data_IF_104713145203
#
_entry.id   IF_104713145203
#
_cell.length_a   1.000
_cell.length_b   1.000
_cell.length_c   1.000
_cell.angle_alpha   90.00
_cell.angle_beta   90.00
_cell.angle_gamma   90.00
#
_symmetry.space_group_name_H-M   'P 1'
#
loop_
_entity.id
_entity.type
_entity.pdbx_description
1 polymer ?
#
# COMPACT_ATOMS: atom_id res chain seq x y z
N UNK A 1 -24.59 7.35 -7.38
CA UNK A 1 -23.78 6.59 -7.74
C UNK A 1 -23.44 7.85 -8.87
N UNK A 2 -21.97 7.86 -9.13
CA UNK A 2 -21.39 8.81 -9.82
C UNK A 2 -21.34 8.73 -11.37
N UNK A 3 -21.25 9.92 -11.96
CA UNK A 3 -21.78 10.14 -13.41
C UNK A 3 -20.82 9.72 -13.93
N UNK A 4 -20.73 9.16 -15.70
CA UNK A 4 -20.04 8.68 -16.40
C UNK A 4 -19.14 9.44 -17.03
N UNK A 5 -19.27 10.32 -16.64
CA UNK A 5 -18.51 11.68 -16.71
C UNK A 5 -16.91 11.56 -16.17
N UNK A 6 -17.39 11.23 -14.62
CA UNK A 6 -16.21 11.07 -13.70
C UNK A 6 -15.50 9.46 -13.40
N UNK A 7 -16.91 8.44 -14.01
CA UNK A 7 -16.01 7.15 -14.36
C UNK A 7 -14.97 7.24 -15.67
N UNK A 8 -15.32 7.86 -16.58
CA UNK A 8 -14.05 8.41 -17.36
C UNK A 8 -13.18 8.73 -16.78
N UNK A 9 -12.79 9.70 -15.87
CA UNK A 9 -11.78 10.65 -15.32
C UNK A 9 -11.46 10.13 -14.04
N UNK A 10 -11.49 9.12 -13.89
CA UNK A 10 -10.87 7.98 -12.61
C UNK A 10 -10.37 7.00 -13.71
N UNK A 11 -11.14 6.46 -14.89
CA UNK A 11 -10.43 5.17 -15.75
C UNK A 11 -8.83 5.78 -16.78
N UNK A 12 -8.69 6.89 -16.87
CA UNK A 12 -7.24 7.84 -16.79
C UNK A 12 -6.75 7.57 -15.19
N UNK A 13 -7.09 7.78 -14.88
CA UNK A 13 -5.52 7.59 -13.37
C UNK A 13 -5.64 6.22 -13.10
N UNK A 14 -6.33 5.53 -13.09
CA UNK A 14 -6.15 3.90 -13.33
C UNK A 14 -5.08 3.37 -14.19
N UNK A 15 -5.31 3.49 -15.35
CA UNK A 15 -4.54 2.98 -16.14
C UNK A 15 -3.03 3.80 -16.26
N UNK A 16 -2.98 5.54 -15.79
CA UNK A 16 -1.89 5.93 -16.00
C UNK A 16 -1.03 5.96 -14.38
N UNK A 17 -1.70 5.36 -13.66
CA UNK A 17 -1.25 5.41 -12.12
C UNK A 17 -1.20 3.76 -11.44
N UNK A 18 -2.01 3.24 -11.26
CA UNK A 18 -2.30 2.47 -10.54
C UNK A 18 -1.95 1.04 -11.28
N UNK A 19 -2.24 1.01 -12.82
CA UNK A 19 -1.76 -0.08 -13.66
C UNK A 19 -0.12 -0.13 -13.47
N UNK A 20 0.54 1.07 -13.93
CA UNK A 20 1.94 0.75 -13.96
C UNK A 20 2.51 0.56 -12.27
N UNK A 21 2.17 1.00 -11.20
CA UNK A 21 2.42 0.99 -9.84
C UNK A 21 2.74 -0.62 -8.69
N UNK A 22 1.52 -0.60 -9.78
CA UNK A 22 0.75 -2.48 -9.52
C UNK A 22 2.15 -3.78 -10.12
N UNK A 23 2.38 -3.35 -11.17
CA UNK A 23 3.10 -3.98 -11.93
C UNK A 23 4.73 -3.82 -11.34
N UNK A 24 5.08 -2.81 -10.71
CA UNK A 24 6.80 -2.66 -9.83
C UNK A 24 6.77 -3.44 -8.53
N UNK A 25 5.22 -3.28 -8.03
CA UNK A 25 4.86 -3.61 -6.60
C UNK A 25 4.82 -5.28 -6.41
N UNK A 26 4.70 -5.66 -7.73
CA UNK A 26 4.66 -7.52 -7.73
C UNK A 26 6.10 -8.01 -8.22
N UNK A 27 6.74 -7.36 -9.10
CA UNK A 27 8.00 -7.63 -9.24
C UNK A 27 9.14 -7.46 -7.73
N UNK A 28 9.12 -6.48 -7.32
CA UNK A 28 9.70 -5.97 -6.24
C UNK A 28 9.34 -7.60 -4.97
N UNK A 29 7.75 -7.20 -4.95
CA UNK A 29 7.27 -8.61 -3.90
C UNK A 29 7.59 -9.59 -3.81
N UNK A 30 8.24 -10.11 -5.16
CA UNK A 30 8.43 -11.50 -5.89
C UNK A 30 9.96 -11.57 -5.09
N UNK A 31 10.60 -10.42 -5.38
CA UNK A 31 12.62 -10.65 -4.95
C UNK A 31 12.25 -10.75 -3.24
N UNK A 32 11.52 -9.57 -2.54
CA UNK A 32 11.19 -9.69 -1.36
C UNK A 32 11.56 -11.24 -0.64
N UNK A 33 9.89 -11.55 -1.13
CA UNK A 33 10.14 -12.69 -0.77
C UNK A 33 10.46 -14.08 -1.01
N UNK A 34 11.45 -13.68 -2.07
CA UNK A 34 12.42 -14.82 -2.01
C UNK A 34 13.58 -14.41 -0.84
N UNK A 35 13.90 -13.48 -0.82
CA UNK A 35 15.14 -12.80 0.03
C UNK A 35 14.26 -13.22 1.64
N UNK A 36 13.30 -13.28 1.66
CA UNK A 36 12.46 -13.03 3.32
C UNK A 36 12.21 -14.89 3.63
N UNK A 37 12.42 -15.40 2.77
CA UNK A 37 12.13 -17.42 2.60
C UNK A 37 13.14 -17.79 2.73
N UNK A 38 13.96 -17.08 2.17
CA UNK A 38 15.92 -17.69 3.06
C UNK A 38 16.43 -17.42 4.00
N UNK A 39 16.02 -16.50 4.40
CA UNK A 39 16.40 -16.03 6.28
C UNK A 39 15.32 -16.75 6.99
N UNK A 40 14.20 -16.49 6.95
CA UNK A 40 13.14 -17.57 7.76
C UNK A 40 13.43 -19.25 7.82
N UNK A 41 14.10 -19.73 6.49
CA UNK A 41 14.57 -20.87 6.59
C UNK A 41 16.20 -21.23 7.20
N UNK A 42 17.09 -20.16 7.51
CA UNK A 42 18.12 -20.29 7.52
C UNK A 42 18.55 -19.57 9.12
N UNK A 43 19.23 -18.56 9.10
CA UNK A 43 19.26 -17.65 10.34
C UNK A 43 18.25 -16.86 10.67
N UNK A 44 16.96 -16.81 11.38
CA UNK A 44 15.83 -15.99 12.03
C UNK A 44 16.15 -14.91 12.60
N UNK A 45 17.33 -14.96 13.19
CA UNK A 45 17.70 -13.36 13.39
C UNK A 45 17.53 -12.34 12.73
N UNK A 46 18.16 -12.63 11.59
CA UNK A 46 18.34 -11.37 10.23
C UNK A 46 16.85 -11.12 10.15
N UNK A 47 15.93 -11.77 10.32
CA UNK A 47 14.32 -11.52 9.63
C UNK A 47 13.95 -10.04 9.54
N UNK A 48 14.30 -9.64 10.47
CA UNK A 48 13.62 -8.50 11.09
C UNK A 48 14.20 -7.25 10.54
N UNK A 49 15.16 -7.30 10.28
CA UNK A 49 16.31 -6.27 9.29
C UNK A 49 16.19 -6.41 8.27
N UNK A 50 15.60 -7.11 7.49
CA UNK A 50 15.88 -7.35 6.07
C UNK A 50 14.23 -6.66 6.03
N UNK A 51 13.47 -7.17 6.40
CA UNK A 51 11.75 -6.31 6.67
C UNK A 51 11.67 -4.79 6.79
N UNK A 52 13.04 -4.64 7.65
CA UNK A 52 12.76 -2.74 7.93
C UNK A 52 13.37 -2.60 6.83
N UNK A 53 14.36 -3.02 6.41
CA UNK A 53 15.35 -2.46 5.12
C UNK A 53 14.36 -2.54 4.07
N UNK A 54 13.79 -3.17 3.62
CA UNK A 54 12.94 -3.36 2.50
C UNK A 54 11.75 -2.40 2.75
N UNK A 55 11.55 -2.07 3.71
CA UNK A 55 10.48 -1.00 4.06
C UNK A 55 11.04 0.12 4.11
N UNK A 56 12.45 0.70 4.39
CA UNK A 56 12.69 1.54 4.77
C UNK A 56 13.34 2.16 3.21
N UNK A 57 13.96 1.25 2.44
CA UNK A 57 13.79 1.53 0.87
C UNK A 57 12.90 1.53 -0.03
N UNK A 58 11.81 0.96 0.59
CA UNK A 58 10.53 0.70 -0.66
C UNK A 58 9.70 2.31 0.16
N UNK A 59 10.11 3.28 0.87
CA UNK A 59 9.61 4.53 1.63
C UNK A 59 10.31 5.24 0.29
N UNK A 60 11.72 5.07 0.67
CA UNK A 60 13.04 6.24 0.10
C UNK A 60 12.04 5.97 -1.54
N UNK A 61 12.18 5.13 -1.98
CA UNK A 61 12.40 4.87 -3.24
C UNK A 61 10.31 5.42 -4.15
N UNK A 62 9.65 5.13 -3.12
CA UNK A 62 8.65 5.65 -3.39
C UNK A 62 7.99 7.03 -2.89
N UNK A 63 9.08 7.64 -2.78
CA UNK A 63 8.56 8.87 -1.79
C UNK A 63 8.80 10.26 -3.25
N UNK A 64 9.66 9.98 -3.74
CA UNK A 64 10.00 10.88 -5.35
C UNK A 64 9.29 11.00 -6.25
N UNK A 65 8.76 9.91 -6.52
CA UNK A 65 7.38 10.28 -7.94
C UNK A 65 6.09 10.27 -7.07
N UNK A 66 5.95 9.85 -5.88
CA UNK A 66 4.78 10.28 -5.04
C UNK A 66 4.89 12.15 -4.91
N UNK A 67 5.74 12.15 -4.18
CA UNK A 67 5.64 13.96 -4.51
C UNK A 67 5.80 14.17 -5.59
N UNK A 68 6.27 14.03 -6.51
CA UNK A 68 6.15 14.64 -8.11
C UNK A 68 4.59 14.20 -8.72
N UNK A 69 4.53 13.23 -8.32
CA UNK A 69 2.86 12.66 -9.14
C UNK A 69 2.01 14.11 -8.39
N UNK A 70 1.98 13.75 -6.84
CA UNK A 70 1.03 14.90 -6.42
C UNK A 70 1.23 15.97 -6.80
N UNK A 71 2.28 17.02 -7.06
CA UNK A 71 2.26 18.11 -7.08
C UNK A 71 2.33 18.80 -8.70
N UNK A 72 2.65 17.85 -9.73
CA UNK A 72 2.64 18.24 -11.21
C UNK A 72 1.44 17.64 -11.87
N UNK A 73 0.99 16.83 -11.60
CA UNK A 73 -0.71 16.37 -11.76
C UNK A 73 -1.43 17.40 -12.21
N UNK A 74 -1.77 17.88 -11.48
CA UNK A 74 -3.08 19.20 -11.13
C UNK A 74 -2.59 20.08 -12.58
N UNK A 75 -1.59 19.90 -13.20
CA UNK A 75 -1.01 20.74 -14.41
C UNK A 75 -0.77 20.01 -15.40
N UNK A 76 -0.18 18.86 -14.90
CA UNK A 76 0.25 18.33 -16.38
C UNK A 76 -0.64 17.51 -17.08
N UNK A 77 -1.48 16.55 -16.29
CA UNK A 77 -2.82 16.07 -16.91
C UNK A 77 -3.87 17.14 -18.38
N UNK A 78 -4.34 18.18 -18.00
CA UNK A 78 -4.81 18.91 -18.50
C UNK A 78 -3.96 19.57 -19.61
N UNK A 79 -2.75 19.73 -19.24
CA UNK A 79 -1.66 19.77 -20.63
C UNK A 79 -1.58 19.52 -21.28
N UNK A 80 -1.43 17.90 -21.37
CA UNK A 80 -1.41 15.97 -22.20
C UNK A 80 -2.61 16.07 -22.45
N UNK A 81 -3.80 16.16 -21.82
CA UNK A 81 -5.11 15.72 -22.74
C UNK A 81 -6.21 16.51 -22.70
N UNK A 82 -5.88 17.86 -22.25
CA UNK A 82 -6.67 18.84 -22.93
C UNK A 82 -7.93 19.03 -21.12
N UNK A 83 -8.16 20.68 -21.28
CA UNK A 83 -8.62 21.07 -20.40
C UNK A 83 -9.81 20.16 -19.63
N UNK A 84 -10.23 19.76 -20.19
CA UNK A 84 -11.39 18.43 -19.62
C UNK A 84 -11.05 17.57 -18.79
N UNK A 85 -9.92 17.23 -18.67
CA UNK A 85 -9.45 16.39 -17.94
C UNK A 85 -8.72 16.92 -16.77
N UNK A 86 -9.09 18.52 -16.55
CA UNK A 86 -8.70 19.03 -15.19
C UNK A 86 -8.89 18.35 -13.96
N UNK A 87 -10.37 17.56 -13.65
CA UNK A 87 -10.84 16.88 -12.95
C UNK A 87 -10.06 15.34 -12.82
N UNK A 88 -9.55 14.90 -13.26
CA UNK A 88 -8.52 13.80 -13.68
C UNK A 88 -7.34 13.80 -13.29
N UNK A 89 -6.63 15.75 -13.43
CA UNK A 89 -5.25 15.97 -12.82
C UNK A 89 -5.64 16.21 -11.07
N UNK A 90 -6.79 16.99 -10.70
CA UNK A 90 -6.95 17.09 -9.24
C UNK A 90 -6.87 15.60 -8.35
N UNK A 91 -7.81 14.78 -9.18
CA UNK A 91 -7.65 13.34 -8.34
C UNK A 91 -6.44 12.63 -8.43
N UNK A 92 -5.83 12.47 -9.42
CA UNK A 92 -4.41 11.98 -9.38
C UNK A 92 -3.30 12.84 -8.66
N UNK A 93 -3.34 13.96 -8.14
CA UNK A 93 -2.87 14.17 -6.76
C UNK A 93 -3.58 13.76 -5.64
N UNK A 94 -4.48 12.96 -5.45
CA UNK A 94 -4.72 12.46 -4.40
C UNK A 94 -4.64 11.10 -4.31
N UNK A 95 -4.63 10.37 -5.70
CA UNK A 95 -4.30 8.93 -5.62
C UNK A 95 -2.32 8.70 -5.55
N UNK A 96 -1.99 9.52 -5.60
CA UNK A 96 -0.23 9.32 -5.48
C UNK A 96 -0.06 9.66 -4.37
N UNK A 97 -0.67 9.60 -3.13
CA UNK A 97 -0.20 9.33 -1.87
C UNK A 97 -1.06 7.62 -1.76
N UNK A 98 -1.90 7.54 -2.16
CA UNK A 98 -2.45 6.61 -1.95
C UNK A 98 -2.01 5.47 -2.67
N UNK A 99 -1.26 5.47 -3.83
CA UNK A 99 -0.92 4.71 -4.49
C UNK A 99 0.69 4.43 -4.34
N UNK A 100 1.53 4.87 -3.28
CA UNK A 100 2.40 5.10 -2.57
C UNK A 100 2.54 4.24 -1.66
N UNK A 101 1.38 4.28 -0.56
CA UNK A 101 1.10 3.48 0.15
C UNK A 101 0.90 1.96 -0.21
N UNK A 102 -0.32 2.15 -0.90
CA UNK A 102 -0.46 0.49 -1.48
C UNK A 102 0.66 -0.18 -2.28
N UNK A 103 1.66 1.03 -2.56
CA UNK A 103 3.31 0.26 -3.70
C UNK A 103 3.68 -0.84 -2.20
N UNK A 104 4.22 0.30 -1.20
CA UNK A 104 4.84 -0.27 0.37
C UNK A 104 4.19 -1.39 0.45
N UNK A 105 2.90 -1.47 1.14
CA UNK A 105 2.67 -2.50 1.58
C UNK A 105 1.91 -3.65 0.71
N UNK A 106 2.04 -3.39 -0.77
CA UNK A 106 1.76 -4.80 -1.73
C UNK A 106 3.00 -5.48 -1.66
N UNK A 107 4.24 -4.92 -1.74
CA UNK A 107 5.51 -4.97 -2.05
C UNK A 107 6.33 -6.42 -0.33
N UNK A 108 5.41 -5.60 0.34
CA UNK A 108 5.57 -6.39 1.68
C UNK A 108 4.46 -7.66 2.32
N UNK A 109 3.35 -7.56 1.16
CA UNK A 109 2.19 -8.56 1.71
C UNK A 109 2.68 -9.62 2.24
N UNK A 110 3.82 -10.72 1.32
CA UNK A 110 4.02 -12.24 1.84
C UNK A 110 4.50 -12.28 3.15
N UNK A 111 5.03 -11.12 4.13
CA UNK A 111 5.72 -11.15 5.48
C UNK A 111 4.99 -12.26 6.35
N UNK A 112 3.52 -11.98 6.60
CA UNK A 112 3.12 -12.14 7.25
C UNK A 112 2.91 -14.28 6.92
N UNK A 113 2.18 -14.32 5.66
CA UNK A 113 2.41 -15.72 5.07
C UNK A 113 3.62 -16.65 5.31
N UNK A 114 4.80 -15.99 4.63
CA UNK A 114 6.20 -16.60 5.06
C UNK A 114 6.54 -17.13 6.80
N UNK A 115 6.34 -16.14 7.84
CA UNK A 115 6.14 -16.24 8.87
C UNK A 115 5.54 -17.12 10.50
N UNK A 116 4.75 -18.20 8.94
CA UNK A 116 3.32 -18.63 9.27
C UNK A 116 2.40 -18.25 10.14
N UNK A 117 2.11 -16.64 10.18
CA UNK A 117 0.57 -15.96 10.75
C UNK A 117 -0.34 -15.63 9.73
N UNK A 118 -0.97 -16.88 8.84
CA UNK A 118 -1.71 -16.71 7.56
C UNK A 118 -2.82 -16.54 8.13
N UNK A 119 -3.21 -16.64 9.06
CA UNK A 119 -4.49 -16.45 9.89
C UNK A 119 -4.34 -15.07 10.21
N UNK A 120 -3.69 -14.27 10.85
CA UNK A 120 -3.55 -12.94 11.07
C UNK A 120 -3.57 -12.20 9.93
N UNK A 121 -2.88 -12.55 8.61
CA UNK A 121 -3.44 -11.75 7.21
C UNK A 121 -4.80 -12.07 7.15
N UNK A 122 -5.48 -13.29 7.33
CA UNK A 122 -6.52 -13.47 6.51
C UNK A 122 -7.52 -12.60 7.21
N UNK A 123 -7.48 -12.56 8.54
CA UNK A 123 -8.17 -11.73 9.61
C UNK A 123 -8.37 -10.03 9.29
N UNK A 124 -6.75 -9.75 9.24
CA UNK A 124 -6.32 -8.32 8.87
C UNK A 124 -7.24 -8.34 7.01
N UNK A 125 -6.90 -8.45 6.26
CA UNK A 125 -7.69 -8.65 5.08
C UNK A 125 -9.00 -8.41 4.92
N UNK A 126 -9.82 -9.20 6.11
CA UNK A 126 -10.98 -9.38 5.81
C UNK A 126 -11.37 -7.77 6.54
N UNK A 127 -11.32 -7.59 7.93
CA UNK A 127 -11.21 -6.35 8.76
C UNK A 127 -10.83 -4.77 7.70
N UNK A 128 -10.53 -4.95 6.91
CA UNK A 128 -9.97 -4.11 5.86
C UNK A 128 -10.90 -3.73 5.22
N UNK A 129 -11.04 -5.28 4.38
CA UNK A 129 -12.61 -5.25 3.67
C UNK A 129 -13.48 -4.47 3.98
N UNK A 130 -14.23 -5.00 5.56
CA UNK A 130 -15.37 -4.80 6.20
C UNK A 130 -15.22 -3.06 6.60
N UNK A 131 -14.27 -2.39 7.03
CA UNK A 131 -13.97 -1.13 7.00
C UNK A 131 -14.19 -0.23 5.96
N UNK A 132 -13.29 -0.67 4.71
CA UNK A 132 -13.16 -0.16 3.70
C UNK A 132 -14.95 0.04 3.11
N UNK A 133 -15.60 -1.13 3.23
CA UNK A 133 -17.27 -1.05 2.64
C UNK A 133 -18.27 0.08 3.64
N UNK A 134 -17.65 -0.54 5.06
CA UNK A 134 -18.68 0.99 5.84
C UNK A 134 -18.13 2.31 5.96
N UNK A 135 -16.77 2.65 5.68
CA UNK A 135 -17.03 3.48 5.00
C UNK A 135 -17.34 4.54 3.90
N UNK A 136 -17.36 3.92 2.21
CA UNK A 136 -18.36 3.55 1.34
C UNK A 136 -19.59 3.72 1.74
N UNK A 137 -20.03 3.19 2.38
CA UNK A 137 -21.65 2.89 3.12
C UNK A 137 -22.02 4.30 3.40
N UNK A 138 -21.07 4.65 4.86
CA UNK A 138 -21.19 5.59 5.96
C UNK A 138 -21.17 6.97 4.25
N UNK A 139 -20.36 6.95 3.85
CA UNK A 139 -20.33 8.46 2.64
C UNK A 139 -21.31 8.33 1.72
N UNK A 140 -22.37 6.94 1.72
CA UNK A 140 -23.47 7.04 0.41
C UNK A 140 -24.69 7.62 1.33
N UNK A 141 -24.49 7.02 2.72
CA UNK A 141 -25.48 7.32 3.44
C UNK A 141 -25.93 9.03 3.50
N UNK A 142 -24.63 9.64 3.83
CA UNK A 142 -24.42 11.01 3.92
C UNK A 142 -24.87 11.66 2.73
N UNK A 143 -24.95 10.81 1.45
CA UNK A 143 -25.27 11.37 0.40
C UNK A 143 -24.36 12.47 -0.25
N UNK A 144 -23.09 11.74 0.08
CA UNK A 144 -21.77 12.58 -0.81
C UNK A 144 -21.53 12.17 -1.94
N UNK A 145 -21.61 13.16 -2.77
CA UNK A 145 -21.42 12.64 -4.21
C UNK A 145 -20.36 13.03 -4.94
N UNK A 146 -19.53 14.09 -4.15
CA UNK A 146 -18.35 14.37 -4.73
C UNK A 146 -17.06 13.65 -4.54
N UNK A 147 -16.26 13.36 -6.02
CA UNK A 147 -15.33 12.54 -6.19
C UNK A 147 -14.05 13.05 -4.90
N UNK A 148 -13.42 13.78 -5.13
CA UNK A 148 -12.59 14.57 -4.20
C UNK A 148 -12.79 13.51 -2.82
N UNK A 149 -14.20 14.71 -1.95
CA UNK A 149 -14.16 14.01 -0.79
C UNK A 149 -13.99 12.88 -0.03
N UNK A 150 -14.91 11.46 -1.12
CA UNK A 150 -14.39 10.36 -1.49
C UNK A 150 -12.96 9.50 -1.67
N UNK A 151 -12.38 10.38 -2.40
CA UNK A 151 -10.85 9.59 -2.66
C UNK A 151 -10.17 10.19 -1.41
N UNK A 152 -10.17 11.05 -0.54
CA UNK A 152 -9.70 11.32 0.32
C UNK A 152 -9.98 10.88 1.66
N UNK A 153 -11.09 10.09 2.11
CA UNK A 153 -11.60 9.12 2.83
C UNK A 153 -11.21 7.97 2.73
N UNK A 154 -10.89 7.21 1.34
CA UNK A 154 -10.60 6.18 1.08
C UNK A 154 -9.28 5.83 1.11
N UNK A 155 -8.37 7.43 0.65
CA UNK A 155 -7.10 7.51 1.26
C UNK A 155 -7.01 7.39 2.74
N UNK A 156 -7.14 8.18 3.17
CA UNK A 156 -7.11 8.14 4.71
C UNK A 156 -7.41 6.59 5.19
N UNK A 157 -8.28 5.95 4.79
CA UNK A 157 -8.36 4.64 5.48
C UNK A 157 -7.65 3.75 4.72
N UNK A 158 -6.94 3.69 3.78
CA UNK A 158 -6.35 3.00 3.20
C UNK A 158 -4.80 3.20 4.00
N UNK A 159 -4.30 4.33 4.25
CA UNK A 159 -3.17 5.19 4.98
C UNK A 159 -3.74 4.33 6.18
N UNK A 160 -4.20 3.99 7.61
CA UNK A 160 -4.38 4.30 8.44
C UNK A 160 -4.12 2.64 8.40
N UNK A 161 -5.10 1.61 7.92
CA UNK A 161 -4.77 0.16 7.67
C UNK A 161 -3.82 -0.04 7.07
N UNK A 162 -2.60 0.28 5.80
CA UNK A 162 -1.65 -0.87 5.32
C UNK A 162 -0.52 0.07 6.48
N UNK A 163 -0.31 1.29 7.32
CA UNK A 163 0.46 1.05 8.23
C UNK A 163 -0.09 0.05 9.19
N UNK A 164 -1.32 0.05 10.06
CA UNK A 164 -1.15 -1.01 10.73
C UNK A 164 -1.01 -2.88 10.10
N UNK A 165 -1.01 -2.62 9.33
CA UNK A 165 -0.45 -3.74 8.29
C UNK A 165 1.36 -4.26 8.08
N UNK A 166 1.48 -3.17 7.89
CA UNK A 166 3.37 -2.99 8.43
C UNK A 166 3.85 -3.14 9.78
N UNK A 167 3.01 -2.54 10.78
CA UNK A 167 3.42 -2.58 12.08
C UNK A 167 2.99 -4.02 12.72
N UNK A 168 2.03 -4.70 12.33
CA UNK A 168 1.74 -6.23 12.47
C UNK A 168 3.02 -6.85 12.39
N UNK A 169 3.58 -6.85 10.59
CA UNK A 169 4.13 -7.59 9.83
C UNK A 169 6.05 -7.04 10.58
N UNK A 170 5.97 -5.80 11.42
CA UNK A 170 7.18 -5.75 12.07
C UNK A 170 7.68 -6.34 13.09
N UNK A 171 5.94 -5.84 13.69
CA UNK A 171 5.96 -6.94 15.42
C UNK A 171 6.12 -8.68 14.94
N UNK A 172 5.36 -9.35 14.06
CA UNK A 172 5.79 -10.59 13.98
C UNK A 172 6.98 -10.88 13.17
N UNK A 173 7.84 -10.42 12.66
CA UNK A 173 9.36 -10.74 12.64
C UNK A 173 10.30 -10.47 13.48
N UNK A 174 9.84 -9.16 13.95
CA UNK A 174 10.98 -8.85 15.35
C UNK A 174 10.68 -9.92 16.19
N UNK A 175 9.52 -10.68 16.19
CA UNK A 175 9.04 -12.06 17.74
C UNK A 175 9.92 -12.84 17.39
N UNK A 176 9.38 -12.84 16.14
CA UNK A 176 10.49 -14.42 15.57
C UNK A 176 11.95 -14.30 15.80
N UNK A 177 12.85 -13.03 15.07
CA UNK A 177 14.20 -12.53 15.38
C UNK A 177 14.52 -13.20 16.71
N UNK A 178 13.86 -12.34 18.00
CA UNK A 178 14.22 -12.29 19.41
C UNK A 178 14.26 -14.14 19.63
N UNK A 179 13.16 -14.53 19.68
CA UNK A 179 13.02 -16.12 19.51
C UNK A 179 14.63 -16.76 19.10
N UNK A 180 14.92 -16.70 17.79
CA UNK A 180 15.85 -17.38 17.58
C UNK A 180 17.10 -16.89 18.26
N UNK A 181 17.75 -15.65 18.73
CA UNK A 181 18.55 -15.47 19.44
C UNK A 181 18.70 -15.73 20.49
N UNK A 182 17.57 -16.05 21.59
CA UNK A 182 17.56 -16.44 22.82
C UNK A 182 18.02 -18.14 22.71
N UNK A 183 17.33 -18.80 21.74
CA UNK A 183 18.00 -20.14 21.27
C UNK A 183 19.01 -20.50 21.16
N UNK A 184 19.67 -19.49 20.71
CA UNK A 184 21.39 -19.62 20.49
C UNK A 184 21.79 -19.60 21.85
N UNK A 185 21.77 -18.19 22.22
CA UNK A 185 22.35 -18.22 23.49
C UNK A 185 22.08 -19.07 24.69
N UNK A 186 21.45 -19.75 24.78
CA UNK A 186 21.07 -20.94 25.63
C UNK A 186 21.79 -22.27 25.25
N UNK A 187 22.45 -22.42 24.08
CA UNK A 187 23.46 -23.31 23.47
C UNK A 187 24.86 -23.45 23.89
N UNK A 188 25.40 -22.07 24.25
CA UNK A 188 26.65 -21.64 24.18
C UNK A 188 26.53 -21.66 26.14
#
# INVERSE_FOLDING_TARGET
>A
MFNLEVAGQYALLERFILMPVGVIAIAVSQVFTGELSTIYRGERDGLNRVFRRSLLQLLAVGFLPMVFGMVLSPSLVPLVFGADWSMAGKLCAIAFPIAYVRFVATALTMTLIIVDRQSLQFTWEVSRFALTLCVFGWLAWEGVADPTTVMIWYGLVTGITYALQLILADRATKAIALKARESEGSIL
#
